data_IF_478891736319
#
_entry.id   IF_478891736319
#
_cell.length_a   1.000
_cell.length_b   1.000
_cell.length_c   1.000
_cell.angle_alpha   90.00
_cell.angle_beta   90.00
_cell.angle_gamma   90.00
#
_symmetry.space_group_name_H-M   'P 1'
#
loop_
_entity.id
_entity.type
_entity.pdbx_description
1 polymer ?
#
# COMPACT_ATOMS: atom_id res chain seq x y z
N UNK A 1 -0.70 4.07 -34.72
CA UNK A 1 -0.01 5.67 -34.38
C UNK A 1 -0.23 6.03 -32.92
N UNK A 2 0.66 6.55 -31.74
CA UNK A 2 0.58 7.25 -30.65
C UNK A 2 0.03 6.25 -29.34
N UNK A 3 0.43 5.39 -29.30
CA UNK A 3 0.40 5.17 -27.29
C UNK A 3 1.10 6.09 -26.77
N UNK A 4 0.03 7.50 -26.37
CA UNK A 4 0.81 7.92 -25.19
C UNK A 4 1.28 6.95 -23.63
N UNK A 5 2.61 7.78 -23.93
CA UNK A 5 3.41 7.37 -22.76
C UNK A 5 2.69 8.52 -21.98
N UNK A 6 2.10 8.32 -20.69
CA UNK A 6 2.32 9.63 -19.78
C UNK A 6 3.61 9.27 -18.70
N UNK A 7 4.84 9.40 -19.14
CA UNK A 7 6.22 9.54 -18.65
C UNK A 7 6.28 10.81 -17.62
N UNK A 8 5.10 11.04 -16.75
CA UNK A 8 5.87 11.81 -15.50
C UNK A 8 6.71 11.10 -14.67
N UNK A 9 7.69 11.66 -14.36
CA UNK A 9 8.27 11.86 -13.06
C UNK A 9 7.58 12.49 -12.18
N UNK A 10 6.92 11.70 -11.01
CA UNK A 10 6.22 12.02 -10.21
C UNK A 10 7.21 12.01 -9.03
N UNK A 11 8.26 12.83 -9.25
CA UNK A 11 8.90 13.10 -7.72
C UNK A 11 8.86 14.27 -7.29
N UNK A 12 7.39 15.18 -6.91
CA UNK A 12 6.73 15.43 -5.43
C UNK A 12 7.49 15.46 -4.52
N UNK A 13 8.57 15.88 -4.26
CA UNK A 13 9.48 15.44 -2.91
C UNK A 13 8.34 15.96 -1.60
N UNK A 14 7.98 14.70 -1.05
CA UNK A 14 7.15 15.18 -0.14
C UNK A 14 8.18 15.55 0.81
N UNK A 15 9.25 16.74 0.98
CA UNK A 15 10.37 16.95 1.69
C UNK A 15 9.77 17.69 3.23
N UNK A 16 8.40 17.58 3.64
CA UNK A 16 8.30 18.49 5.04
C UNK A 16 6.89 17.42 5.63
N UNK A 17 6.78 16.45 5.86
CA UNK A 17 5.89 16.06 6.62
C UNK A 17 6.35 14.64 7.32
N UNK A 18 8.15 14.53 7.57
CA UNK A 18 8.49 13.48 8.58
C UNK A 18 7.85 14.23 10.28
N UNK A 19 6.82 13.28 10.30
CA UNK A 19 6.59 13.17 12.20
C UNK A 19 7.60 12.45 12.72
N UNK A 20 8.39 13.33 13.38
CA UNK A 20 9.11 12.50 14.19
C UNK A 20 8.91 11.38 15.35
N UNK A 21 7.99 10.34 14.72
CA UNK A 21 7.85 9.13 15.46
C UNK A 21 9.20 8.12 16.33
N UNK A 22 9.33 9.49 17.44
CA UNK A 22 10.38 8.58 18.38
C UNK A 22 9.83 7.45 19.37
N UNK A 23 10.17 5.86 18.76
CA UNK A 23 9.84 4.95 19.84
C UNK A 23 10.47 4.92 20.65
N UNK A 24 10.19 4.75 21.96
CA UNK A 24 10.70 3.94 23.07
C UNK A 24 11.55 2.41 22.36
N UNK A 25 12.80 2.46 22.67
CA UNK A 25 13.43 1.36 21.92
C UNK A 25 13.65 0.10 22.74
N UNK A 26 13.26 -0.87 22.04
CA UNK A 26 12.95 -2.57 22.68
C UNK A 26 13.55 -3.24 21.71
N UNK A 27 15.36 -3.72 21.50
CA UNK A 27 15.63 -4.76 20.81
C UNK A 27 16.04 -4.94 19.36
N UNK A 28 17.00 -4.42 19.23
CA UNK A 28 18.17 -4.32 18.14
C UNK A 28 17.76 -5.05 17.45
N UNK A 29 17.17 -5.20 16.03
CA UNK A 29 17.02 -5.89 14.72
C UNK A 29 18.32 -5.00 13.89
N UNK A 30 18.95 -6.03 13.23
CA UNK A 30 20.38 -5.75 12.03
C UNK A 30 19.81 -4.82 11.27
N UNK A 31 18.93 -3.61 11.04
CA UNK A 31 18.82 -2.80 9.44
C UNK A 31 19.82 -2.57 8.26
N UNK A 32 19.35 -3.50 7.42
CA UNK A 32 19.92 -3.92 5.66
C UNK A 32 19.75 -2.67 5.33
N UNK A 33 20.19 -2.08 4.36
CA UNK A 33 19.81 -0.76 3.58
C UNK A 33 18.56 -1.54 2.46
N UNK A 34 17.62 -1.28 2.17
CA UNK A 34 16.70 -1.55 0.91
C UNK A 34 17.30 -1.19 -0.26
N UNK A 35 17.66 -2.65 -0.86
CA UNK A 35 17.52 -2.14 -2.63
C UNK A 35 16.26 -1.92 -3.07
N UNK A 36 16.28 -0.13 -3.13
CA UNK A 36 15.07 0.47 -4.13
C UNK A 36 15.62 0.52 -5.84
N UNK A 37 14.36 -0.47 -6.24
CA UNK A 37 14.41 -0.83 -8.03
C UNK A 37 13.72 0.56 -8.08
N UNK A 38 14.05 0.83 -9.52
CA UNK A 38 13.60 2.40 -9.89
C UNK A 38 12.67 2.35 -11.61
N UNK A 39 12.42 0.97 -11.71
CA UNK A 39 12.27 0.71 -13.19
C UNK A 39 9.96 0.80 -13.42
N UNK A 40 9.61 0.99 -12.29
CA UNK A 40 8.21 0.65 -12.00
C UNK A 40 7.48 1.72 -12.94
N UNK A 41 6.24 1.59 -13.76
CA UNK A 41 5.69 2.29 -14.46
C UNK A 41 4.16 1.99 -14.38
N UNK A 42 3.30 3.23 -14.50
CA UNK A 42 1.43 3.43 -14.77
C UNK A 42 1.60 2.87 -15.61
N UNK A 43 -0.02 1.90 -15.34
CA UNK A 43 -0.41 1.33 -16.98
C UNK A 43 -2.00 1.49 -16.39
N UNK A 44 -3.03 2.05 -17.19
CA UNK A 44 -4.86 2.09 -16.94
C UNK A 44 -4.99 -0.14 -17.17
N UNK A 45 -5.59 -0.10 -15.88
CA UNK A 45 -6.05 -1.71 -16.26
C UNK A 45 -7.40 -1.79 -17.23
N UNK A 46 -7.61 -0.37 -17.26
CA UNK A 46 -9.43 -1.10 -17.87
C UNK A 46 -10.20 -1.35 -17.14
N UNK A 47 -10.38 -1.94 -15.80
CA UNK A 47 -10.66 -2.49 -14.62
C UNK A 47 -11.32 -1.24 -13.66
N UNK A 48 -9.87 -1.39 -13.06
CA UNK A 48 -9.83 -1.04 -11.57
C UNK A 48 -9.45 0.04 -11.76
N UNK A 49 -8.76 0.92 -12.58
CA UNK A 49 -8.59 1.99 -13.27
C UNK A 49 -6.45 2.03 -12.82
N UNK A 50 -5.98 2.87 -12.40
CA UNK A 50 -3.96 3.00 -12.93
C UNK A 50 -3.69 1.36 -11.95
N UNK A 51 -2.74 1.19 -12.40
CA UNK A 51 -2.10 -0.60 -11.86
C UNK A 51 -0.55 0.71 -12.07
N UNK A 52 0.68 -0.15 -11.02
CA UNK A 52 1.90 -0.41 -10.98
C UNK A 52 2.31 -1.98 -11.32
N UNK A 53 3.06 -1.43 -12.74
CA UNK A 53 3.81 -2.25 -13.65
C UNK A 53 5.81 -2.23 -13.60
N UNK A 54 6.36 -3.45 -13.55
CA UNK A 54 7.75 -3.61 -13.55
C UNK A 54 7.95 -3.64 -14.86
N UNK A 55 8.89 -3.40 -14.89
CA UNK A 55 9.82 -3.50 -16.29
C UNK A 55 11.27 -4.56 -16.43
N UNK A 56 11.23 -4.67 -15.13
CA UNK A 56 12.25 -5.89 -14.40
C UNK A 56 11.89 -6.84 -13.87
N UNK A 57 12.53 -7.88 -13.57
CA UNK A 57 12.34 -8.93 -12.80
C UNK A 57 12.36 -7.88 -11.38
N UNK A 58 12.14 -8.88 -10.23
CA UNK A 58 11.84 -8.23 -8.99
C UNK A 58 11.77 -9.91 -7.99
N UNK A 59 12.69 -10.00 -7.17
CA UNK A 59 12.92 -10.90 -6.42
C UNK A 59 12.27 -10.66 -5.05
N UNK A 60 11.79 -12.06 -4.11
CA UNK A 60 11.62 -11.86 -2.74
C UNK A 60 12.45 -10.64 -2.08
N UNK A 61 12.16 -9.89 -1.35
CA UNK A 61 13.07 -9.24 -0.82
C UNK A 61 12.85 -7.68 -1.30
N UNK A 62 13.02 -7.67 -2.69
CA UNK A 62 12.78 -5.94 -3.29
C UNK A 62 12.36 -5.46 -2.85
N UNK A 63 12.58 -4.18 -2.75
CA UNK A 63 11.63 -2.71 -2.27
C UNK A 63 11.74 -2.24 -2.94
N UNK A 64 10.10 -1.50 -3.60
CA UNK A 64 9.67 -0.88 -4.67
C UNK A 64 9.94 0.17 -4.03
N UNK A 65 9.72 1.03 -3.23
CA UNK A 65 9.44 2.25 -2.32
C UNK A 65 8.99 2.38 -1.13
N UNK A 66 8.78 3.67 -0.95
CA UNK A 66 8.48 4.05 0.54
C UNK A 66 6.85 4.46 -0.02
N UNK A 67 6.05 4.22 0.96
CA UNK A 67 4.19 4.61 0.70
C UNK A 67 4.17 5.77 1.31
N UNK A 68 4.61 6.71 0.37
CA UNK A 68 4.83 7.89 1.19
C UNK A 68 3.09 9.18 1.12
N UNK A 69 3.13 9.80 2.21
CA UNK A 69 1.75 10.66 1.96
C UNK A 69 2.08 11.59 3.21
N UNK A 70 0.67 12.26 3.71
CA UNK A 70 0.33 13.27 4.46
C UNK A 70 0.55 12.44 5.59
N UNK A 71 1.22 12.39 7.08
CA UNK A 71 1.06 12.01 8.30
C UNK A 71 -0.33 12.42 9.32
N UNK A 72 -1.13 12.36 9.94
CA UNK A 72 -1.97 12.34 10.72
C UNK A 72 -2.05 11.91 11.58
N UNK A 73 -2.00 12.25 13.27
CA UNK A 73 -1.99 11.33 14.55
C UNK A 73 -3.50 11.44 15.01
N UNK A 74 -3.88 10.56 15.50
CA UNK A 74 -5.54 10.48 15.64
C UNK A 74 -5.45 9.48 17.43
N UNK A 75 -6.13 10.59 18.89
CA UNK A 75 -6.43 9.70 19.69
C UNK A 75 -6.23 8.50 19.90
N UNK A 76 -5.43 7.57 20.87
CA UNK A 76 -6.41 6.23 20.68
C UNK A 76 -7.05 6.38 21.68
N UNK A 77 -8.43 6.03 21.05
CA UNK A 77 -9.31 6.06 22.26
C UNK A 77 -9.46 5.04 23.30
N UNK A 78 -9.71 5.68 24.43
CA UNK A 78 -9.80 4.88 26.04
C UNK A 78 -11.06 4.36 26.21
N UNK A 79 -10.98 3.11 26.59
CA UNK A 79 -11.62 1.85 26.93
C UNK A 79 -13.19 2.92 26.85
N UNK A 80 -14.41 2.30 26.65
CA UNK A 80 -15.85 2.71 25.99
C UNK A 80 -16.51 3.71 25.43
N UNK A 81 -15.51 4.00 24.46
CA UNK A 81 -16.63 4.16 22.91
C UNK A 81 -16.09 3.69 21.35
N UNK A 82 -16.76 4.06 20.36
CA UNK A 82 -17.12 2.50 19.82
C UNK A 82 -15.69 2.60 18.65
N UNK A 83 -15.21 1.14 18.41
CA UNK A 83 -14.32 1.00 17.84
C UNK A 83 -14.16 2.19 16.55
N UNK A 84 -13.34 1.88 15.98
CA UNK A 84 -12.18 2.94 14.45
C UNK A 84 -12.44 4.31 15.28
N UNK A 85 -10.82 5.31 14.94
CA UNK A 85 -10.52 5.88 14.38
C UNK A 85 -10.77 5.98 13.01
N UNK A 86 -12.24 6.42 12.42
CA UNK A 86 -12.08 6.33 10.86
C UNK A 86 -12.28 7.69 10.41
N UNK A 87 -10.95 7.64 10.13
CA UNK A 87 -10.82 8.90 8.88
C UNK A 87 -10.78 8.24 7.82
N UNK A 88 -11.93 9.12 7.07
CA UNK A 88 -12.88 8.70 6.00
C UNK A 88 -11.87 8.19 5.07
N UNK A 89 -12.37 6.68 4.83
CA UNK A 89 -10.80 6.56 4.15
C UNK A 89 -11.22 6.96 2.53
N UNK A 90 -9.95 7.69 1.98
CA UNK A 90 -9.76 8.66 1.20
C UNK A 90 -9.20 7.48 -0.12
N UNK A 91 -9.52 6.33 0.20
CA UNK A 91 -9.00 5.11 -0.99
C UNK A 91 -7.52 5.09 -0.99
N UNK A 92 -6.77 6.34 0.04
CA UNK A 92 -5.25 6.38 0.19
C UNK A 92 -4.76 6.18 1.54
N UNK A 93 -5.22 5.92 2.58
CA UNK A 93 -5.38 5.91 3.68
C UNK A 93 -4.77 4.64 4.17
N UNK A 94 -3.63 4.77 4.82
CA UNK A 94 -2.57 3.70 5.93
C UNK A 94 -2.81 3.39 6.74
N UNK A 95 -2.77 2.71 7.86
CA UNK A 95 -2.68 2.81 9.18
C UNK A 95 -1.46 2.21 9.55
N UNK A 96 -0.73 2.74 10.78
CA UNK A 96 0.53 2.48 10.97
C UNK A 96 0.29 1.32 12.21
N UNK A 97 0.54 0.19 12.47
CA UNK A 97 0.84 -0.71 13.28
C UNK A 97 1.71 0.13 14.85
N UNK A 98 2.66 0.90 14.36
CA UNK A 98 3.54 1.62 15.11
C UNK A 98 2.48 2.80 15.80
N UNK A 99 2.68 3.04 16.93
CA UNK A 99 1.61 4.79 17.81
C UNK A 99 2.82 5.64 17.81
N UNK A 100 2.64 7.07 17.44
CA UNK A 100 2.93 7.98 17.91
C UNK A 100 3.49 7.74 19.48
N UNK A 101 4.80 8.96 20.12
CA UNK A 101 5.02 8.61 21.16
C UNK A 101 4.33 9.62 22.44
N UNK A 102 2.57 9.78 21.49
CA UNK A 102 1.80 9.90 22.30
C UNK A 102 0.84 8.43 22.53
N UNK A 103 0.81 7.57 21.97
CA UNK A 103 0.31 6.89 22.24
C UNK A 103 -0.78 6.59 20.99
N UNK A 104 -0.97 7.78 20.55
CA UNK A 104 -1.91 7.84 19.24
C UNK A 104 -1.63 7.07 17.95
N UNK A 105 -2.82 6.12 17.60
CA UNK A 105 -2.90 5.95 16.02
C UNK A 105 -2.25 7.02 14.89
N UNK A 106 -1.30 6.36 14.51
CA UNK A 106 -0.63 7.57 13.11
C UNK A 106 -1.04 6.93 11.62
N UNK A 107 -2.07 7.73 10.81
CA UNK A 107 -2.35 7.03 9.63
C UNK A 107 -1.26 8.08 8.62
N UNK A 108 -1.14 7.68 7.34
CA UNK A 108 -0.76 7.81 6.30
C UNK A 108 -1.60 8.36 5.06
N UNK A 109 -2.23 9.17 4.42
CA UNK A 109 -3.14 9.81 3.33
C UNK A 109 -2.28 10.11 2.65
N UNK A 110 -2.20 9.06 1.18
CA UNK A 110 -1.81 9.25 -0.02
C UNK A 110 -2.57 10.33 -0.73
N UNK A 111 -3.96 10.58 -0.90
CA UNK A 111 -4.30 11.01 -1.67
C UNK A 111 -4.16 12.62 -2.59
N UNK A 112 -3.28 13.58 -1.84
CA UNK A 112 -2.87 14.96 -2.21
C UNK A 112 -0.94 15.04 -2.25
N UNK A 113 -0.46 14.03 -1.55
CA UNK A 113 0.92 14.14 -2.00
C UNK A 113 1.04 12.42 -1.50
N UNK A 114 1.86 12.12 -2.33
CA UNK A 114 2.74 10.48 -2.24
C UNK A 114 3.88 10.23 -3.32
N UNK A 115 4.21 9.08 -3.63
CA UNK A 115 5.07 8.15 -4.53
C UNK A 115 4.07 7.21 -5.64
N UNK A 116 5.08 6.66 -6.51
CA UNK A 116 3.89 5.70 -7.41
C UNK A 116 3.27 4.74 -6.59
N UNK A 117 3.83 4.45 -5.55
CA UNK A 117 3.38 3.32 -4.49
C UNK A 117 1.65 3.54 -4.31
N UNK A 118 1.36 4.81 -4.21
CA UNK A 118 -0.17 4.94 -3.61
C UNK A 118 -1.21 4.18 -4.86
N UNK A 119 -0.16 4.13 -5.93
CA UNK A 119 -1.33 2.99 -7.22
C UNK A 119 -1.37 1.60 -7.03
N UNK A 120 -0.76 1.19 -6.19
CA UNK A 120 -0.12 -0.42 -6.01
C UNK A 120 -2.00 -0.33 -6.28
N UNK A 121 -2.32 -1.54 -6.56
CA UNK A 121 -4.07 -2.20 -6.62
C UNK A 121 -3.56 -3.27 -5.23
N UNK A 122 -5.06 -3.31 -5.37
CA UNK A 122 -5.46 -4.73 -4.65
C UNK A 122 -5.65 -6.14 -5.25
N UNK A 123 -4.39 -7.43 -4.62
CA UNK A 123 -4.91 -8.69 -4.84
C UNK A 123 -4.86 -9.49 -3.94
N UNK A 124 -6.09 -10.59 -3.49
CA UNK A 124 -6.78 -11.50 -2.26
C UNK A 124 -4.97 -12.58 -2.27
N UNK A 125 -4.86 -12.74 -3.57
CA UNK A 125 -3.00 -13.27 -3.88
C UNK A 125 -2.03 -12.16 -4.17
N UNK A 126 -1.72 -11.27 -3.04
CA UNK A 126 -0.61 -10.26 -3.99
C UNK A 126 1.02 -11.04 -3.98
N UNK A 127 1.62 -10.19 -4.77
CA UNK A 127 3.08 -10.04 -4.66
C UNK A 127 3.81 -9.34 -4.01
N UNK A 128 2.80 -8.21 -3.49
CA UNK A 128 3.92 -7.45 -2.54
C UNK A 128 3.07 -7.43 -1.11
N UNK A 129 4.07 -6.77 -0.40
CA UNK A 129 3.08 -6.13 1.03
C UNK A 129 4.06 -4.81 1.37
N UNK A 130 2.70 -4.14 2.41
CA UNK A 130 3.36 -3.10 2.95
C UNK A 130 3.87 -3.52 4.39
N UNK A 131 5.50 -3.17 4.38
CA UNK A 131 5.88 -3.67 5.76
C UNK A 131 6.57 -2.35 6.55
N UNK A 132 6.57 -2.24 7.57
CA UNK A 132 7.06 -1.08 8.69
C UNK A 132 8.42 -1.52 9.38
N UNK A 133 9.25 -0.08 8.37
CA UNK A 133 10.61 -0.34 8.53
C UNK A 133 10.74 0.70 9.48
N UNK A 134 11.47 0.37 11.06
CA UNK A 134 11.40 1.26 11.98
C UNK A 134 12.95 1.64 11.61
N UNK A 135 13.25 2.87 11.48
CA UNK A 135 14.99 3.70 11.63
C UNK A 135 14.95 4.06 13.11
N UNK A 136 16.22 4.54 13.23
CA UNK A 136 16.41 5.43 14.73
C UNK A 136 15.76 5.97 14.99
N UNK A 137 14.82 6.91 14.29
CA UNK A 137 14.15 8.39 14.27
C UNK A 137 12.22 7.57 13.89
N UNK A 138 12.15 7.11 12.91
CA UNK A 138 11.18 7.31 12.33
C UNK A 138 10.60 5.57 11.77
N UNK A 139 9.42 5.81 11.52
CA UNK A 139 8.68 4.79 10.90
C UNK A 139 8.25 5.13 9.53
N UNK A 140 9.00 3.96 9.15
CA UNK A 140 8.14 3.84 7.70
C UNK A 140 7.54 2.88 6.69
N UNK A 141 6.65 3.33 6.07
CA UNK A 141 6.22 2.18 5.48
C UNK A 141 6.56 1.83 4.17
N UNK A 142 7.28 0.29 3.81
CA UNK A 142 7.36 0.45 2.86
C UNK A 142 6.86 -0.49 1.77
N UNK A 143 7.00 -0.91 0.63
CA UNK A 143 6.02 -1.71 0.04
C UNK A 143 7.59 -3.30 -0.78
N UNK A 144 7.35 -3.66 -0.20
CA UNK A 144 8.65 -4.98 -0.57
C UNK A 144 7.65 -6.39 -1.32
N UNK A 145 8.77 -6.69 -2.15
CA UNK A 145 7.95 -8.09 -2.55
C UNK A 145 7.90 -8.98 -1.71
N UNK A 146 7.27 -10.13 -2.08
CA UNK A 146 7.07 -10.88 -1.58
C UNK A 146 6.72 -12.78 -2.10
N UNK A 147 6.95 -12.41 -3.55
CA UNK A 147 7.11 -13.24 -4.39
C UNK A 147 8.03 -12.90 -5.86
N UNK A 148 8.73 -13.73 -6.23
CA UNK A 148 9.50 -13.41 -7.56
C UNK A 148 8.55 -13.12 -8.71
N UNK A 149 8.51 -12.07 -9.89
CA UNK A 149 8.15 -11.48 -11.04
C UNK A 149 8.60 -11.60 -11.93
N UNK A 150 8.33 -11.20 -12.95
CA UNK A 150 8.81 -11.36 -14.48
C UNK A 150 8.80 -9.62 -14.78
N UNK A 151 9.81 -9.24 -15.94
CA UNK A 151 9.36 -7.76 -16.55
C UNK A 151 7.41 -7.63 -16.87
N UNK A 152 7.11 -6.94 -16.52
CA UNK A 152 5.27 -6.59 -16.85
C UNK A 152 4.82 -6.82 -16.30
N UNK A 153 5.27 -7.77 -15.09
CA UNK A 153 3.93 -8.23 -13.83
C UNK A 153 3.28 -7.03 -13.37
N UNK A 154 1.90 -6.61 -12.91
CA UNK A 154 1.50 -5.97 -11.83
C UNK A 154 2.19 -6.07 -10.82
N UNK A 155 3.12 -5.21 -10.18
CA UNK A 155 3.02 -5.02 -8.72
C UNK A 155 1.47 -5.29 -7.86
N UNK A 156 1.06 -5.57 -6.68
CA UNK A 156 -0.15 -5.81 -6.05
C UNK A 156 -0.21 -6.29 -4.63
N UNK A 157 -0.74 -5.71 -3.30
CA UNK A 157 -0.63 -5.67 -2.00
C UNK A 157 -2.25 -6.38 -1.81
N UNK A 158 -2.05 -6.77 -0.43
CA UNK A 158 -3.43 -6.73 0.42
C UNK A 158 -3.99 -5.62 1.13
N UNK A 159 -5.04 -5.09 1.14
CA UNK A 159 -5.47 -4.09 1.51
C UNK A 159 -6.21 -4.47 3.08
N UNK A 160 -6.35 -5.63 3.45
CA UNK A 160 -6.16 -5.84 4.65
C UNK A 160 -8.23 -6.41 4.22
N UNK A 161 -8.71 -6.57 5.68
CA UNK A 161 -10.15 -7.81 5.42
C UNK A 161 -10.90 -6.90 5.65
N UNK A 162 -10.81 -5.06 6.09
CA UNK A 162 -12.00 -4.03 6.63
C UNK A 162 -11.43 -3.29 5.47
N UNK A 163 -12.17 -3.13 4.27
CA UNK A 163 -12.39 -2.57 3.15
C UNK A 163 -13.40 -1.45 2.58
N UNK A 164 -13.77 -0.59 2.15
CA UNK A 164 -14.65 0.67 1.92
C UNK A 164 -15.43 0.14 0.69
N UNK A 165 -14.37 -0.94 -0.31
CA UNK A 165 -14.61 -1.72 -1.58
C UNK A 165 -14.96 -3.37 -1.98
N UNK A 166 -16.24 -3.39 -2.64
CA UNK A 166 -16.03 -5.01 -2.60
C UNK A 166 -14.51 -5.15 -3.42
N UNK A 167 -14.12 -6.31 -3.79
CA UNK A 167 -12.70 -7.32 -3.91
C UNK A 167 -13.46 -7.27 -5.74
N UNK A 168 -12.95 -6.68 -6.48
CA UNK A 168 -12.64 -7.28 -8.23
C UNK A 168 -11.71 -8.34 -7.99
N UNK A 169 -11.17 -8.48 -7.78
CA UNK A 169 -10.45 -10.21 -8.09
C UNK A 169 -11.19 -11.93 -8.39
N UNK A 170 -10.79 -12.36 -9.21
CA UNK A 170 -11.37 -12.96 -10.14
C UNK A 170 -11.91 -14.18 -9.02
N UNK A 171 -11.49 -14.52 -8.02
CA UNK A 171 -12.00 -15.37 -7.32
C UNK A 171 -13.15 -14.95 -6.13
N UNK A 172 -13.78 -14.01 -6.93
CA UNK A 172 -15.09 -13.43 -6.56
C UNK A 172 -16.30 -13.22 -7.37
N UNK A 173 -15.98 -13.45 -8.87
CA UNK A 173 -16.30 -14.17 -9.99
C UNK A 173 -16.41 -15.43 -10.35
N UNK A 174 -17.36 -16.28 -9.43
CA UNK A 174 -18.05 -17.42 -9.96
C UNK A 174 -19.21 -16.60 -10.59
N UNK A 175 -19.50 -17.47 -11.66
CA UNK A 175 -20.96 -17.38 -12.09
C UNK A 175 -21.77 -18.12 -11.35
N UNK A 176 -22.21 -17.76 -10.68
CA UNK A 176 -23.52 -17.61 -10.44
C UNK A 176 -24.57 -16.76 -11.51
N UNK A 177 -24.97 -18.09 -12.12
CA UNK A 177 -26.05 -18.03 -13.27
C UNK A 177 -26.34 -18.77 -13.93
N UNK A 178 -25.94 -20.19 -14.34
CA UNK A 178 -26.48 -21.14 -14.63
C UNK A 178 -27.33 -21.77 -13.42
N UNK A 179 -28.62 -21.26 -13.59
CA UNK A 179 -29.51 -22.23 -13.09
C UNK A 179 -29.84 -23.39 -13.87
N UNK A 180 -29.67 -24.30 -13.68
CA UNK A 180 -30.10 -25.75 -13.94
C UNK A 180 -30.62 -26.59 -12.53
N UNK A 181 -31.86 -27.38 -13.57
CA UNK A 181 -32.62 -28.12 -12.53
C UNK A 181 -33.68 -27.25 -11.51
N UNK A 182 -34.88 -27.90 -11.88
CA UNK A 182 -35.49 -28.99 -12.36
C UNK A 182 -36.79 -28.79 -12.83
N UNK A 183 -37.63 -29.62 -13.50
CA UNK A 183 -39.70 -30.25 -13.37
C UNK A 183 -40.22 -30.33 -11.98
N UNK A 184 -40.66 -29.81 -11.65
CA UNK A 184 -41.83 -30.91 -11.15
C UNK A 184 -43.50 -29.67 -11.53
#
# INVERSE_FOLDING_TARGET
MCRRLLSRRLHQRCERYVLHIKLLQTGGAVQQRPTITGDDKLFDTKRVGLGVYTTTALDVGDVIGEYCGKLTELPAIVDDQPDQAVQQNSGYTLLYNAKSTKRNYVYVDALKCGSITRFISHACHPNAAFVEQQNRSSVKVLVKMIRNVKPGAQITVHYGKERWFHCSCDAYWSEDGVDTNNEQ
#
